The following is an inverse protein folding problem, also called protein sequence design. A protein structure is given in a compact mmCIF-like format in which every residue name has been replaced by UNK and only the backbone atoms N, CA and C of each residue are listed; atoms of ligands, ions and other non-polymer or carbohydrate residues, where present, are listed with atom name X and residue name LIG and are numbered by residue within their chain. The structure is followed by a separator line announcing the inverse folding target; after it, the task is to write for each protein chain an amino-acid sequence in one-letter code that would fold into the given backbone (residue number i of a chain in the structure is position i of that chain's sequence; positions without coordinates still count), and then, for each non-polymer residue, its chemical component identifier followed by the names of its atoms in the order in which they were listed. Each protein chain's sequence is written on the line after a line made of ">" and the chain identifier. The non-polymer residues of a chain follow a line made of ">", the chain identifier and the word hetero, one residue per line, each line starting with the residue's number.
data_IF_367535307478
#
_entry.id   IF_367535307478
#
_cell.length_a   1.000
_cell.length_b   1.000
_cell.length_c   1.000
_cell.angle_alpha   90.00
_cell.angle_beta   90.00
_cell.angle_gamma   90.00
#
_symmetry.space_group_name_H-M   'P 1'
#
loop_
_entity.id
_entity.type
_entity.pdbx_description
1 polymer ?
#
# COMPACT_ATOMS: atom_id res chain seq x y z
N UNK A 1 -8.00 -19.31 -48.37
CA UNK A 1 -9.51 -18.68 -47.56
C UNK A 1 -8.60 -17.36 -46.58
N UNK A 2 -9.57 -16.45 -46.63
CA UNK A 2 -9.01 -15.73 -45.30
C UNK A 2 -9.85 -16.21 -44.27
N UNK A 3 -8.93 -16.84 -43.25
CA UNK A 3 -9.46 -17.47 -41.99
C UNK A 3 -10.28 -16.16 -41.07
N UNK A 4 -11.14 -15.57 -41.27
CA UNK A 4 -11.35 -14.56 -40.41
C UNK A 4 -11.82 -14.90 -38.94
N UNK A 5 -10.71 -15.29 -38.24
CA UNK A 5 -10.89 -15.29 -36.72
C UNK A 5 -11.75 -13.90 -36.40
N UNK A 6 -13.10 -14.11 -35.97
CA UNK A 6 -14.15 -13.70 -35.26
C UNK A 6 -13.27 -13.69 -33.59
N UNK A 7 -12.20 -13.27 -33.91
CA UNK A 7 -11.58 -12.80 -32.43
C UNK A 7 -12.43 -12.30 -31.48
N UNK A 8 -13.37 -13.00 -30.36
CA UNK A 8 -14.41 -12.14 -29.64
C UNK A 8 -13.05 -11.67 -28.72
N UNK A 9 -12.49 -9.98 -28.98
CA UNK A 9 -11.75 -9.38 -28.29
C UNK A 9 -12.41 -9.31 -26.66
N UNK A 10 -13.74 -9.23 -26.80
CA UNK A 10 -13.61 -9.06 -25.04
C UNK A 10 -13.44 -10.44 -24.25
N UNK A 11 -13.26 -11.66 -24.95
CA UNK A 11 -12.76 -12.33 -24.17
C UNK A 11 -11.11 -12.62 -23.76
N UNK A 12 -9.94 -11.82 -24.76
CA UNK A 12 -8.79 -11.01 -24.74
C UNK A 12 -8.82 -10.16 -23.37
N UNK A 13 -9.73 -9.41 -23.68
CA UNK A 13 -10.44 -7.76 -22.56
C UNK A 13 -10.13 -8.77 -20.68
N UNK A 14 -10.93 -10.27 -20.93
CA UNK A 14 -10.47 -10.66 -19.76
C UNK A 14 -9.52 -11.18 -18.98
N UNK A 15 -8.52 -12.17 -20.29
CA UNK A 15 -7.19 -12.38 -19.67
C UNK A 15 -6.27 -11.44 -20.15
N UNK A 16 -5.91 -10.22 -20.42
CA UNK A 16 -5.13 -9.00 -20.34
C UNK A 16 -5.20 -8.17 -19.26
N UNK A 17 -6.47 -8.27 -18.50
CA UNK A 17 -7.00 -7.71 -17.33
C UNK A 17 -6.88 -5.82 -18.09
N UNK A 18 -7.66 -6.04 -18.64
CA UNK A 18 -7.32 -4.18 -18.99
C UNK A 18 -7.54 -2.89 -18.47
N UNK A 19 -8.47 -3.55 -16.90
CA UNK A 19 -8.17 -2.89 -15.78
C UNK A 19 -6.74 -2.42 -15.24
N UNK A 20 -6.20 -2.53 -15.48
CA UNK A 20 -4.18 -2.68 -15.19
C UNK A 20 -3.39 -2.34 -16.25
N UNK A 21 -3.62 -1.36 -17.55
CA UNK A 21 -3.24 -1.30 -18.71
C UNK A 21 -2.06 -0.08 -17.77
N UNK A 22 -1.00 -0.48 -18.22
CA UNK A 22 0.09 0.88 -17.21
C UNK A 22 0.26 1.74 -18.85
N UNK A 23 0.25 3.08 -18.86
CA UNK A 23 0.13 4.12 -19.44
C UNK A 23 1.99 3.72 -19.55
N UNK A 24 2.40 3.97 -20.43
CA UNK A 24 4.27 3.45 -20.53
C UNK A 24 4.61 4.95 -20.96
N UNK A 25 4.48 5.66 -19.10
CA UNK A 25 4.71 7.28 -19.16
C UNK A 25 6.39 7.35 -18.71
N UNK A 26 7.00 8.30 -18.84
CA UNK A 26 7.97 8.84 -18.10
C UNK A 26 7.80 8.60 -15.94
N UNK A 27 9.15 8.38 -15.68
CA UNK A 27 9.59 7.57 -13.93
C UNK A 27 8.99 8.48 -13.51
N UNK A 28 8.37 10.22 -13.41
CA UNK A 28 7.92 10.63 -12.35
C UNK A 28 6.37 10.09 -12.52
N UNK A 29 5.43 10.14 -13.53
CA UNK A 29 4.82 9.47 -14.22
C UNK A 29 4.64 8.13 -12.93
N UNK A 30 5.46 7.11 -13.06
CA UNK A 30 5.60 5.86 -12.02
C UNK A 30 5.51 6.12 -10.51
N UNK A 31 5.90 7.39 -10.47
CA UNK A 31 5.86 7.41 -8.98
C UNK A 31 4.55 7.96 -8.58
N UNK A 32 3.74 8.25 -9.65
CA UNK A 32 2.43 9.15 -9.15
C UNK A 32 1.61 7.93 -9.91
N UNK A 33 1.89 6.52 -10.43
CA UNK A 33 1.27 5.71 -10.66
C UNK A 33 1.19 4.39 -8.97
N UNK A 34 2.18 5.15 -8.33
CA UNK A 34 2.48 4.19 -6.98
C UNK A 34 1.22 4.52 -6.33
N UNK A 35 0.42 5.58 -6.41
CA UNK A 35 -0.93 6.05 -5.63
C UNK A 35 -2.28 6.02 -6.17
N UNK A 36 -2.16 5.80 -8.23
CA UNK A 36 -3.31 5.57 -8.36
C UNK A 36 -3.26 5.26 -9.97
N UNK A 37 -3.72 4.10 -10.59
CA UNK A 37 -3.87 3.31 -11.63
C UNK A 37 -5.14 4.35 -12.63
N UNK A 38 -4.59 4.21 -13.68
CA UNK A 38 -5.39 4.25 -14.51
C UNK A 38 -6.62 3.24 -15.28
N UNK A 39 -7.92 3.09 -15.09
CA UNK A 39 -8.41 2.25 -15.80
C UNK A 39 -9.66 2.33 -17.16
N UNK A 40 -9.81 1.93 -17.69
CA UNK A 40 -11.04 1.46 -19.08
C UNK A 40 -11.95 0.61 -18.52
N UNK A 41 -13.48 1.22 -18.23
CA UNK A 41 -14.23 1.07 -17.39
C UNK A 41 -15.13 -0.20 -18.42
N UNK A 42 -15.05 -1.25 -19.17
CA UNK A 42 -15.66 -1.87 -20.67
C UNK A 42 -16.65 -2.86 -20.37
N UNK A 43 -17.09 -2.71 -19.23
CA UNK A 43 -18.43 -3.12 -18.23
C UNK A 43 -19.41 -2.51 -18.42
N UNK A 44 -19.27 -1.02 -18.36
CA UNK A 44 -20.28 0.27 -18.20
C UNK A 44 -20.39 0.68 -19.99
N UNK A 45 -19.38 0.43 -20.93
CA UNK A 45 -19.47 0.72 -21.82
C UNK A 45 -20.76 -0.04 -22.78
N UNK A 46 -21.02 1.03 -23.55
CA UNK A 46 -22.28 1.37 -24.75
C UNK A 46 -21.89 0.44 -25.78
N UNK A 47 -22.56 -0.21 -26.49
CA UNK A 47 -22.84 -1.07 -27.80
C UNK A 47 -22.04 -0.54 -28.65
N UNK A 48 -21.84 1.32 -28.52
CA UNK A 48 -21.45 1.57 -30.22
C UNK A 48 -19.88 1.42 -29.90
N UNK A 49 -19.92 2.12 -27.95
CA UNK A 49 -18.26 1.63 -27.62
C UNK A 49 -17.55 0.90 -27.93
N UNK A 50 -18.25 -0.71 -27.46
CA UNK A 50 -18.29 -2.01 -27.52
C UNK A 50 -17.65 -2.09 -29.69
N UNK A 51 -18.11 -1.83 -30.30
CA UNK A 51 -18.06 -1.62 -31.92
C UNK A 51 -16.94 -1.07 -32.45
N UNK A 52 -16.84 0.14 -31.78
CA UNK A 52 -15.86 0.97 -31.62
C UNK A 52 -14.46 0.48 -31.63
N UNK A 53 -14.43 -0.02 -30.23
CA UNK A 53 -13.08 -0.47 -29.85
C UNK A 53 -12.83 -2.09 -30.50
N UNK A 54 -13.38 -2.77 -31.14
CA UNK A 54 -13.29 -3.58 -31.95
C UNK A 54 -12.89 -3.43 -33.15
N UNK A 55 -13.22 -2.56 -34.22
CA UNK A 55 -13.17 -1.68 -35.05
C UNK A 55 -11.68 -1.32 -34.83
N UNK A 56 -11.22 -0.87 -34.01
CA UNK A 56 -9.73 0.17 -33.87
C UNK A 56 -9.04 -0.88 -33.32
N UNK A 57 -9.14 -2.55 -32.89
CA UNK A 57 -8.60 -3.29 -32.74
C UNK A 57 -7.77 -3.97 -33.97
N UNK A 58 -9.09 -4.04 -34.67
CA UNK A 58 -8.92 -5.04 -36.35
C UNK A 58 -7.97 -4.37 -37.10
N UNK A 59 -8.37 -2.95 -36.75
CA UNK A 59 -7.34 -1.76 -37.76
C UNK A 59 -5.97 -1.92 -37.05
N UNK A 60 -6.01 -1.79 -36.13
CA UNK A 60 -4.14 -1.70 -35.19
C UNK A 60 -3.50 -2.99 -35.60
N UNK A 61 -4.34 -3.95 -36.05
CA UNK A 61 -3.48 -5.44 -36.19
C UNK A 61 -3.48 -5.57 -37.38
N UNK A 62 -4.41 -4.70 -38.83
CA UNK A 62 -3.73 -5.37 -40.26
C UNK A 62 -2.81 -4.44 -40.22
N UNK A 63 -1.80 -3.52 -39.31
CA UNK A 63 -0.20 -3.43 -39.96
C UNK A 63 0.56 -4.49 -40.31
N UNK A 64 1.07 -4.57 -41.04
CA UNK A 64 1.50 -5.71 -41.20
C UNK A 64 3.32 -5.93 -40.04
N UNK A 65 3.88 -6.73 -39.37
CA UNK A 65 4.63 -7.31 -38.52
C UNK A 65 6.14 -7.11 -39.75
N UNK A 66 7.35 -5.95 -38.68
CA UNK A 66 8.72 -6.26 -39.80
C UNK A 66 8.80 -7.52 -39.76
N UNK A 67 9.80 -8.41 -40.62
CA UNK A 67 9.84 -9.27 -40.78
C UNK A 67 10.02 -10.66 -40.07
N UNK A 68 9.43 -11.80 -40.61
CA UNK A 68 9.68 -13.08 -39.84
C UNK A 68 11.39 -13.48 -39.29
N UNK A 69 11.99 -13.00 -38.09
CA UNK A 69 13.54 -12.46 -37.18
C UNK A 69 13.23 -13.66 -35.94
N UNK A 70 14.26 -14.22 -35.34
CA UNK A 70 14.34 -14.40 -33.69
C UNK A 70 13.66 -13.55 -33.01
N UNK A 71 12.79 -13.82 -32.13
CA UNK A 71 11.97 -12.50 -31.42
C UNK A 71 10.77 -12.21 -32.01
N UNK A 72 9.85 -12.79 -33.24
CA UNK A 72 8.89 -12.65 -33.71
C UNK A 72 7.80 -12.68 -32.82
N UNK A 73 7.59 -13.53 -31.95
CA UNK A 73 6.31 -13.95 -30.91
C UNK A 73 6.59 -12.89 -29.44
N UNK A 74 7.13 -12.12 -29.58
CA UNK A 74 7.52 -11.07 -28.26
C UNK A 74 6.90 -10.02 -28.96
N UNK A 75 7.30 -9.66 -30.62
CA UNK A 75 6.73 -8.54 -31.30
C UNK A 75 5.35 -8.67 -31.83
N UNK A 76 5.31 -9.79 -32.06
CA UNK A 76 3.36 -9.85 -31.97
C UNK A 76 2.56 -10.09 -30.57
N UNK A 77 3.28 -10.03 -29.66
CA UNK A 77 2.44 -9.85 -28.30
C UNK A 77 2.79 -8.56 -27.68
N UNK A 78 4.08 -7.42 -28.13
CA UNK A 78 3.98 -6.14 -27.55
C UNK A 78 3.11 -5.32 -28.94
N UNK A 79 3.12 -5.94 -29.78
CA UNK A 79 2.00 -5.38 -30.88
C UNK A 79 0.52 -5.34 -30.63
N UNK A 80 0.24 -7.06 -30.24
CA UNK A 80 -1.25 -7.24 -29.20
C UNK A 80 -1.47 -6.23 -28.59
N UNK A 81 -0.78 -5.74 -27.62
CA UNK A 81 -0.81 -5.26 -25.96
C UNK A 81 -1.01 -3.68 -26.57
N UNK A 82 0.04 -3.10 -27.62
CA UNK A 82 -0.05 -1.75 -27.95
C UNK A 82 -1.23 -1.35 -28.55
N UNK A 83 -1.72 -2.64 -29.48
CA UNK A 83 -3.07 -1.79 -30.56
C UNK A 83 -4.15 -2.21 -29.20
N UNK A 84 -4.61 -3.38 -28.20
CA UNK A 84 -5.68 -3.40 -27.08
C UNK A 84 -5.19 -1.77 -26.44
N UNK A 85 -4.15 -1.54 -26.24
CA UNK A 85 -4.46 0.08 -25.06
C UNK A 85 -5.16 1.18 -26.06
N UNK A 86 -4.49 0.88 -27.08
CA UNK A 86 -4.66 2.41 -28.06
C UNK A 86 -5.99 2.46 -28.44
N UNK A 87 -7.02 1.21 -28.85
CA UNK A 87 -8.04 1.04 -29.06
C UNK A 87 -8.68 1.18 -27.86
N UNK A 88 -8.67 0.54 -26.36
CA UNK A 88 -9.32 1.31 -25.11
C UNK A 88 -9.34 2.60 -24.93
N UNK A 89 -8.09 3.33 -25.22
CA UNK A 89 -7.86 4.93 -25.17
C UNK A 89 -8.90 5.36 -26.08
N UNK A 90 -9.25 5.29 -27.46
CA UNK A 90 -10.30 5.49 -28.08
C UNK A 90 -11.64 5.60 -27.79
N UNK A 91 -12.16 4.04 -27.18
CA UNK A 91 -13.28 3.50 -27.25
C UNK A 91 -13.82 3.60 -26.16
N UNK A 92 -13.33 4.14 -24.74
CA UNK A 92 -13.64 3.50 -23.13
C UNK A 92 -13.11 4.75 -22.49
N UNK A 93 -13.90 5.15 -21.41
CA UNK A 93 -13.95 6.36 -20.72
C UNK A 93 -12.80 6.12 -19.82
N UNK A 94 -12.43 6.96 -19.44
CA UNK A 94 -11.14 6.78 -18.64
C UNK A 94 -11.22 7.38 -17.13
N UNK A 95 -10.68 5.96 -16.13
CA UNK A 95 -11.02 6.36 -14.78
C UNK A 95 -9.91 6.22 -13.95
N UNK A 96 -9.95 7.44 -13.23
CA UNK A 96 -8.55 7.42 -12.16
C UNK A 96 -8.80 6.66 -11.04
N UNK A 97 -8.26 5.44 -10.84
CA UNK A 97 -8.72 4.76 -9.25
C UNK A 97 -7.42 5.02 -8.63
N UNK A 98 -7.82 5.60 -7.01
CA UNK A 98 -6.72 5.50 -6.05
C UNK A 98 -6.39 4.54 -5.95
N UNK A 99 -4.80 3.72 -6.11
CA UNK A 99 -4.26 2.65 -5.20
C UNK A 99 -4.63 2.94 -3.63
N UNK A 100 -4.51 4.44 -3.54
CA UNK A 100 -5.03 4.25 -1.53
C UNK A 100 -6.23 3.85 -1.49
N UNK A 101 -6.20 2.22 -1.69
CA UNK A 101 -7.05 1.56 -0.96
C UNK A 101 -6.55 1.88 0.52
N UNK A 102 -7.10 2.35 1.20
CA UNK A 102 -7.06 2.56 2.79
C UNK A 102 -6.58 0.69 3.12
N UNK A 103 -4.93 0.61 3.14
CA UNK A 103 -5.05 -0.64 4.01
C UNK A 103 -5.40 -0.68 5.05
N UNK A 104 -6.46 -1.30 5.01
CA UNK A 104 -7.60 -1.90 6.26
C UNK A 104 -6.32 -2.60 7.08
N UNK A 105 -5.97 -1.06 8.12
CA UNK A 105 -5.12 -1.68 9.24
C UNK A 105 -5.56 -2.65 9.75
N UNK A 106 -4.89 -4.16 9.98
CA UNK A 106 -5.18 -5.05 10.25
C UNK A 106 -5.45 -4.78 11.66
N UNK A 107 -6.33 -5.43 11.97
CA UNK A 107 -7.22 -4.87 13.50
C UNK A 107 -6.28 -5.13 14.55
N UNK A 108 -5.83 -6.23 14.39
CA UNK A 108 -4.27 -6.97 15.52
C UNK A 108 -2.83 -5.40 15.33
N UNK A 109 -2.79 -4.57 14.26
CA UNK A 109 -2.31 -3.74 14.10
C UNK A 109 -2.50 -2.42 14.40
N UNK A 110 -4.25 -1.77 15.00
CA UNK A 110 -4.39 -0.81 15.46
C UNK A 110 -3.55 -0.48 16.75
N UNK A 111 -3.67 -1.22 17.85
CA UNK A 111 -2.99 -0.85 18.97
C UNK A 111 -1.33 0.22 18.87
N UNK A 112 -0.82 -0.65 17.98
CA UNK A 112 0.83 -0.67 17.91
C UNK A 112 0.81 1.14 17.22
N UNK A 113 -0.60 0.83 16.16
CA UNK A 113 -0.49 2.00 15.57
C UNK A 113 -0.82 3.81 16.43
N UNK A 114 -1.78 3.29 17.06
CA UNK A 114 -2.79 4.68 17.99
C UNK A 114 -1.53 5.00 19.02
N UNK A 115 -0.79 3.59 19.89
CA UNK A 115 0.28 4.10 20.69
C UNK A 115 1.39 4.96 19.81
N UNK A 116 1.60 4.28 18.83
CA UNK A 116 2.99 5.41 17.43
C UNK A 116 2.33 6.82 17.68
N UNK A 117 0.88 6.88 17.14
CA UNK A 117 0.33 8.00 16.96
C UNK A 117 0.57 9.07 17.81
N UNK A 118 0.24 8.74 19.19
CA UNK A 118 -0.08 9.24 20.67
C UNK A 118 1.34 9.98 20.78
N UNK A 119 2.32 8.74 20.84
CA UNK A 119 3.64 9.56 21.02
C UNK A 119 4.20 10.64 20.13
N UNK A 120 3.85 10.42 19.35
CA UNK A 120 4.05 11.56 18.14
C UNK A 120 3.62 13.01 18.08
N UNK A 121 2.40 12.75 18.78
CA UNK A 121 1.62 14.06 19.17
C UNK A 121 2.19 14.72 20.28
N UNK A 122 2.51 13.85 21.23
CA UNK A 122 3.49 14.28 22.57
C UNK A 122 4.43 15.24 22.46
N UNK A 123 5.25 14.16 21.25
CA UNK A 123 6.72 14.65 21.02
C UNK A 123 6.34 15.94 20.19
N UNK A 124 5.37 16.30 19.34
CA UNK A 124 4.94 17.10 18.49
C UNK A 124 4.44 18.67 19.84
N UNK A 125 3.65 17.93 20.94
CA UNK A 125 3.53 18.74 21.54
C UNK A 125 4.41 19.57 22.50
N UNK A 126 5.67 19.12 22.91
CA UNK A 126 6.77 19.62 23.08
C UNK A 126 7.43 20.89 23.01
N UNK A 127 7.23 21.42 21.48
CA UNK A 127 7.80 22.40 21.09
C UNK A 127 6.77 23.68 21.63
N UNK A 128 5.79 23.13 22.49
CA UNK A 128 5.14 24.56 22.94
C UNK A 128 5.62 24.72 24.32
N UNK A 129 6.20 23.93 24.89
CA UNK A 129 6.36 23.96 26.28
C UNK A 129 8.27 24.62 26.26
N UNK A 130 7.27 25.94 27.39
CA UNK A 130 9.00 26.81 27.59
C UNK A 130 9.21 26.80 29.30
N UNK A 131 8.74 25.87 29.89
CA UNK A 131 9.05 25.58 31.28
C UNK A 131 8.75 24.16 32.12
N UNK A 132 9.96 23.77 32.62
CA UNK A 132 9.81 22.63 33.94
C UNK A 132 8.39 22.35 34.66
N UNK A 133 7.62 23.26 34.90
CA UNK A 133 6.39 23.35 35.52
C UNK A 133 5.40 23.04 33.98
N UNK A 134 5.43 23.67 32.96
CA UNK A 134 4.83 23.46 31.77
C UNK A 134 4.90 21.49 31.30
N UNK A 135 5.56 21.17 31.68
CA UNK A 135 6.63 20.15 31.18
C UNK A 135 5.76 19.25 32.39
N UNK A 136 5.94 19.33 33.40
CA UNK A 136 5.29 18.40 34.23
C UNK A 136 4.02 18.16 34.01
N UNK A 137 2.91 19.27 34.02
CA UNK A 137 1.71 19.33 33.92
C UNK A 137 1.21 18.56 32.63
N UNK A 138 2.31 18.72 31.48
CA UNK A 138 1.80 17.94 30.14
C UNK A 138 2.19 16.37 30.70
N UNK A 139 3.56 15.96 30.95
CA UNK A 139 4.22 15.15 31.06
C UNK A 139 3.14 13.95 32.30
N UNK A 140 2.30 14.80 33.33
CA UNK A 140 1.60 13.97 34.47
C UNK A 140 0.28 13.37 33.79
N UNK A 141 0.21 14.30 32.68
CA UNK A 141 -1.13 14.24 31.94
C UNK A 141 -1.14 13.24 31.01
N UNK A 142 0.27 13.11 30.19
CA UNK A 142 0.61 11.75 29.15
C UNK A 142 0.93 10.48 30.06
N UNK A 143 1.60 10.79 30.48
CA UNK A 143 2.68 9.61 30.91
C UNK A 143 1.79 8.26 31.34
N UNK A 144 0.87 8.39 32.51
CA UNK A 144 0.29 7.07 33.17
C UNK A 144 -0.95 6.61 32.58
N UNK A 145 -1.20 7.20 31.09
CA UNK A 145 -2.30 6.61 29.95
C UNK A 145 -0.99 5.91 29.06
N UNK A 146 0.12 6.98 28.72
CA UNK A 146 0.70 5.97 27.83
C UNK A 146 1.91 4.74 28.36
N UNK A 147 2.11 4.42 30.07
CA UNK A 147 2.67 4.04 30.40
C UNK A 147 2.26 2.31 30.34
N UNK A 148 0.34 2.51 30.54
CA UNK A 148 0.00 1.61 30.47
C UNK A 148 -0.71 0.77 29.08
N UNK A 149 -0.52 1.58 28.57
CA UNK A 149 -0.94 1.20 27.08
C UNK A 149 0.15 0.52 26.45
N UNK A 150 1.68 0.86 27.09
CA UNK A 150 2.90 0.68 26.08
C UNK A 150 3.30 -0.72 27.07
N UNK A 151 2.84 -0.74 28.47
CA UNK A 151 3.02 -2.18 28.43
C UNK A 151 2.42 -2.92 28.44
N UNK A 152 0.86 -2.85 28.22
CA UNK A 152 0.24 -3.65 27.72
C UNK A 152 0.42 -4.06 26.20
N UNK A 153 0.81 -3.58 25.28
CA UNK A 153 1.17 -4.42 24.26
C UNK A 153 2.88 -4.48 24.46
N UNK A 154 3.77 -4.52 25.21
CA UNK A 154 5.19 -4.95 25.11
C UNK A 154 5.28 -5.46 26.66
N UNK A 155 4.84 -6.49 26.72
CA UNK A 155 4.94 -6.77 28.75
C UNK A 155 6.50 -6.87 28.96
N UNK A 156 7.36 -7.53 27.95
CA UNK A 156 8.61 -8.04 28.10
C UNK A 156 9.69 -7.07 27.59
N UNK A 157 8.95 -5.27 28.04
CA UNK A 157 9.69 -4.67 27.16
C UNK A 157 9.89 -3.17 27.93
N UNK A 158 9.68 -3.03 29.44
CA UNK A 158 9.33 -2.68 30.81
C UNK A 158 10.58 -1.51 31.02
N UNK A 159 11.93 -1.96 30.23
CA UNK A 159 13.14 -1.47 30.53
C UNK A 159 12.37 0.04 29.73
N UNK A 160 12.23 -0.19 28.37
CA UNK A 160 12.01 1.40 27.83
C UNK A 160 11.50 2.21 28.69
N UNK A 161 10.45 2.01 29.58
CA UNK A 161 9.30 2.66 30.42
C UNK A 161 10.33 3.51 31.67
N UNK A 162 11.37 1.93 32.19
CA UNK A 162 11.53 2.37 33.40
C UNK A 162 12.57 3.28 33.27
N UNK A 163 13.17 3.41 32.45
CA UNK A 163 14.38 4.88 31.92
C UNK A 163 13.72 6.30 31.71
N UNK A 164 12.47 6.30 31.75
CA UNK A 164 11.95 7.56 32.02
C UNK A 164 11.37 7.81 32.94
N UNK A 165 12.02 9.54 33.76
CA UNK A 165 11.59 10.10 34.73
C UNK A 165 9.92 9.99 35.05
N UNK A 166 9.13 9.25 35.85
CA UNK A 166 7.85 8.88 36.38
C UNK A 166 7.74 10.65 36.71
N UNK A 167 6.48 11.16 36.69
CA UNK A 167 5.81 12.52 36.96
C UNK A 167 6.69 13.16 38.12
N UNK A 168 6.40 12.34 39.40
CA UNK A 168 6.75 13.06 40.70
C UNK A 168 8.33 13.19 40.64
N UNK A 169 8.74 12.49 39.64
CA UNK A 169 10.51 12.80 40.09
C UNK A 169 10.63 13.68 38.87
N UNK A 170 10.00 14.29 37.85
CA UNK A 170 10.57 15.21 37.19
C UNK A 170 11.80 15.98 37.86
N UNK A 171 11.08 16.63 38.30
CA UNK A 171 11.71 17.94 39.04
C UNK A 171 12.86 17.83 39.72
N UNK A 172 12.57 16.37 40.61
CA UNK A 172 14.23 16.15 41.11
C UNK A 172 15.15 15.78 40.04
N UNK A 173 14.74 15.08 39.15
CA UNK A 173 15.78 14.66 37.67
C UNK A 173 16.45 15.97 37.26
N UNK A 174 15.13 16.90 37.04
CA UNK A 174 15.61 18.06 36.42
C UNK A 174 17.03 18.74 36.88
N UNK A 175 16.95 18.74 38.70
CA UNK A 175 17.66 19.67 39.48
C UNK A 175 18.68 18.93 39.73
N UNK A 176 18.53 17.24 39.82
CA UNK A 176 19.75 16.56 40.05
C UNK A 176 20.64 16.68 38.35
N UNK A 177 20.42 17.20 37.17
CA UNK A 177 21.17 17.09 36.37
C UNK A 177 21.79 18.00 35.67
N UNK A 178 21.69 19.06 36.45
CA UNK A 178 22.02 20.79 36.95
C UNK A 178 22.34 21.07 35.60
N UNK A 179 21.29 20.86 34.16
CA UNK A 179 20.83 21.24 32.79
C UNK A 179 20.04 22.70 33.09
N UNK A 180 20.55 23.57 32.00
CA UNK A 180 19.05 24.37 31.54
C UNK A 180 17.94 23.55 31.15
N UNK A 181 16.85 24.65 30.96
CA UNK A 181 15.88 23.67 30.43
C UNK A 181 15.59 23.50 28.81
N UNK A 182 16.32 23.98 28.09
CA UNK A 182 16.14 23.68 26.95
C UNK A 182 17.14 22.23 26.01
N UNK A 183 18.08 21.96 27.08
CA UNK A 183 18.78 20.74 27.23
C UNK A 183 18.00 19.95 27.60
N UNK A 184 17.49 20.23 28.50
CA UNK A 184 16.74 18.90 29.69
C UNK A 184 15.73 18.76 28.39
N UNK A 185 14.72 19.84 27.84
CA UNK A 185 14.00 19.25 27.67
C UNK A 185 14.45 18.51 26.04
N UNK A 186 15.37 18.92 25.31
CA UNK A 186 16.11 18.17 24.46
C UNK A 186 16.35 17.05 24.42
N UNK A 187 17.20 16.56 25.72
CA UNK A 187 17.26 15.29 26.25
C UNK A 187 16.16 14.60 26.03
N UNK A 188 15.27 14.85 26.80
CA UNK A 188 13.95 14.10 27.14
C UNK A 188 12.87 14.11 25.77
N UNK A 189 13.24 14.85 25.08
CA UNK A 189 12.87 14.16 23.19
C UNK A 189 13.46 13.12 22.99
N UNK A 190 15.26 13.11 22.95
CA UNK A 190 15.58 12.20 22.54
C UNK A 190 15.56 10.83 23.29
N UNK A 191 14.60 10.66 24.30
CA UNK A 191 14.42 8.92 24.93
C UNK A 191 13.03 9.15 24.44
N UNK A 192 12.25 9.84 24.72
CA UNK A 192 10.79 9.52 23.83
C UNK A 192 10.90 9.18 21.74
N UNK A 193 11.82 9.93 21.15
CA UNK A 193 12.58 9.43 20.15
C UNK A 193 12.61 7.91 19.55
N UNK A 194 13.49 7.92 20.97
CA UNK A 194 14.23 6.41 21.10
C UNK A 194 13.04 5.40 20.89
N UNK A 195 12.08 5.73 21.93
CA UNK A 195 10.66 4.71 22.16
C UNK A 195 9.87 4.79 21.16
N UNK A 196 10.19 6.15 20.30
CA UNK A 196 9.01 5.90 18.86
C UNK A 196 9.76 5.11 18.19
N UNK A 197 10.56 5.14 18.12
CA UNK A 197 12.07 4.32 16.81
C UNK A 197 11.27 3.04 17.20
N UNK A 198 11.21 2.40 18.31
CA UNK A 198 10.94 1.01 18.49
C UNK A 198 9.96 0.77 18.43
N UNK A 199 8.52 1.34 18.78
CA UNK A 199 7.78 0.96 18.76
C UNK A 199 7.16 0.84 17.37
N UNK A 200 7.83 2.39 16.30
CA UNK A 200 7.61 2.39 14.60
C UNK A 200 8.04 0.92 14.25
N UNK A 201 9.54 0.60 14.14
CA UNK A 201 9.86 -0.46 13.84
C UNK A 201 8.97 -1.99 14.29
N UNK A 202 8.78 -1.63 15.27
CA UNK A 202 7.37 -3.02 15.67
C UNK A 202 6.44 -3.31 14.93
N UNK A 203 6.23 -2.09 14.79
CA UNK A 203 4.77 -1.63 13.47
C UNK A 203 4.96 -2.07 12.25
N UNK A 204 6.27 -1.83 12.13
CA UNK A 204 6.75 -2.38 10.24
C UNK A 204 6.86 -3.88 10.52
N UNK A 205 7.88 -4.53 11.39
CA UNK A 205 7.79 -6.21 11.48
C UNK A 205 6.48 -6.33 11.65
N UNK A 206 5.89 -5.89 12.24
CA UNK A 206 4.19 -6.97 12.51
C UNK A 206 3.45 -6.65 11.13
N UNK A 207 3.36 -5.42 10.25
CA UNK A 207 3.16 -5.47 9.19
C UNK A 207 3.55 -5.91 7.71
N UNK A 208 4.58 -6.61 8.10
CA UNK A 208 5.41 -7.47 6.90
C UNK A 208 5.13 -8.60 8.00
N UNK A 209 5.19 -9.56 8.74
CA UNK A 209 4.94 -10.83 9.04
C UNK A 209 3.19 -10.95 9.07
N UNK A 210 1.94 -9.82 9.12
CA UNK A 210 0.66 -9.95 8.90
C UNK A 210 0.77 -9.96 6.88
N UNK A 211 1.52 -9.47 6.16
CA UNK A 211 1.64 -9.64 4.63
C UNK A 211 2.07 -11.24 4.49
N UNK A 212 3.53 -11.35 4.61
CA UNK A 212 3.79 -12.82 4.94
C UNK A 212 2.56 -13.62 4.99
N UNK A 213 2.05 -13.85 6.33
CA UNK A 213 0.82 -14.73 6.75
C UNK A 213 -0.61 -14.50 5.50
N UNK A 214 -0.47 -13.08 4.77
CA UNK A 214 -1.68 -13.05 4.45
C UNK A 214 -1.59 -13.69 2.87
N UNK A 215 -0.30 -14.15 2.23
CA UNK A 215 0.22 -14.02 1.40
C UNK A 215 -0.06 -15.18 0.99
N UNK A 216 0.95 -16.63 2.52
CA UNK A 216 0.64 -17.90 2.36
C UNK A 216 -0.45 -18.08 2.30
N UNK A 217 -1.21 -17.52 2.65
CA UNK A 217 -3.22 -17.97 3.17
C UNK A 217 -3.89 -18.02 1.85
N UNK A 218 -3.47 -16.90 0.69
CA UNK A 218 -3.74 -16.64 -0.42
C UNK A 218 -3.36 -17.99 -1.79
N UNK A 219 -1.92 -18.43 -1.72
CA UNK A 219 -1.36 -19.15 -2.38
C UNK A 219 -2.17 -20.84 -1.69
N UNK A 220 -2.00 -20.72 -0.07
CA UNK A 220 -2.89 -22.37 -0.32
C UNK A 220 -4.44 -22.83 -0.61
N UNK A 221 -5.32 -21.25 -0.76
CA UNK A 221 -6.12 -21.21 -1.28
C UNK A 221 -6.20 -21.19 -2.40
N UNK A 222 -5.19 -20.74 -3.13
CA UNK A 222 -5.17 -21.00 -4.72
C UNK A 222 -4.89 -21.92 -4.78
N UNK A 223 -4.16 -22.84 -3.99
CA UNK A 223 -3.51 -24.33 -4.61
C UNK A 223 -4.81 -25.45 -4.59
N UNK A 224 -5.67 -25.43 -2.97
CA UNK A 224 -6.49 -25.71 -2.94
C UNK A 224 -7.86 -25.87 -4.17
N UNK A 225 -7.85 -24.26 -4.62
CA UNK A 225 -9.04 -24.27 -5.93
C UNK A 225 -8.15 -24.77 -6.97
N UNK A 226 -6.99 -25.18 -7.38
CA UNK A 226 -6.28 -25.55 -8.07
C UNK A 226 -6.52 -27.31 -8.57
N UNK A 227 -6.50 -27.68 -7.26
CA UNK A 227 -6.35 -29.40 -7.09
C UNK A 227 -8.02 -29.93 -7.31
N UNK A 228 -9.03 -28.99 -6.26
CA UNK A 228 -10.37 -29.71 -6.76
C UNK A 228 -11.61 -28.95 -7.59
N UNK A 229 -11.00 -27.81 -8.15
CA UNK A 229 -12.14 -27.29 -9.69
C UNK A 229 -11.70 -26.62 -10.64
N UNK A 230 -10.86 -26.74 -11.73
CA UNK A 230 -10.05 -26.00 -12.17
C UNK A 230 -11.30 -24.51 -12.84
N UNK A 231 -12.53 -24.46 -12.77
CA UNK A 231 -13.68 -23.50 -12.44
C UNK A 231 -13.61 -22.76 -11.44
N UNK A 232 -13.39 -23.01 -10.34
CA UNK A 232 -12.89 -22.53 -8.92
C UNK A 232 -11.67 -21.35 -8.77
N UNK A 233 -10.73 -22.26 -9.36
CA UNK A 233 -9.26 -21.61 -9.37
C UNK A 233 -9.24 -20.59 -10.39
N UNK A 234 -10.14 -20.96 -11.97
CA UNK A 234 -10.64 -19.58 -12.83
C UNK A 234 -11.23 -18.77 -11.99
N UNK A 235 -12.08 -19.03 -11.72
CA UNK A 235 -12.86 -17.47 -10.75
C UNK A 235 -12.37 -17.36 -9.80
N UNK A 236 -11.80 -17.85 -8.85
CA UNK A 236 -10.79 -16.92 -7.56
C UNK A 236 -9.95 -16.14 -8.10
N UNK A 237 -8.90 -16.67 -9.04
CA UNK A 237 -7.85 -16.09 -9.65
C UNK A 237 -8.56 -15.02 -10.64
N UNK A 238 -9.94 -14.90 -11.04
CA UNK A 238 -10.09 -13.41 -11.54
C UNK A 238 -10.77 -13.06 -11.05
N UNK A 239 -11.01 -12.98 -9.49
CA UNK A 239 -12.13 -12.26 -8.73
C UNK A 239 -10.55 -10.84 -8.32
N UNK A 240 -11.36 -9.37 -8.79
CA UNK A 240 -11.14 -8.27 -8.74
C UNK A 240 -11.05 -7.41 -7.36
N UNK A 241 -12.03 -8.40 -6.49
CA UNK A 241 -11.67 -7.99 -4.91
C UNK A 241 -10.94 -8.18 -4.42
N UNK A 242 -10.09 -9.28 -4.54
CA UNK A 242 -9.23 -10.18 -3.88
C UNK A 242 -7.69 -10.14 -4.31
N UNK A 243 -7.87 -9.49 -5.18
CA UNK A 243 -6.32 -8.76 -5.89
C UNK A 243 -5.42 -8.11 -4.40
N UNK A 244 -4.52 -8.73 -4.28
CA UNK A 244 -3.14 -8.01 -3.69
C UNK A 244 -1.95 -9.35 -3.91
N UNK A 245 -1.52 -9.35 -5.26
CA UNK A 245 -0.50 -9.66 -5.56
C UNK A 245 0.07 -8.75 -6.20
N UNK A 246 1.64 -8.31 -5.70
CA UNK A 246 2.07 -7.27 -6.58
C UNK A 246 3.62 -7.89 -7.28
N UNK A 247 3.67 -8.17 -8.21
CA UNK A 247 4.94 -8.04 -9.09
C UNK A 247 5.76 -7.33 -9.33
N UNK A 248 7.16 -7.48 -9.17
CA UNK A 248 8.15 -6.58 -8.83
C UNK A 248 8.67 -6.25 -10.21
#
# INVERSE_FOLDING_TARGET
>A
SLDTFSSDHFLLIGFFDFLNIRDLRAPSYLKQCSRFRTEYNVYVALPEQKILFTAEVDSGLKKPAYSKGDGYLNQEWYRLKSTLLTAARRAFSKRIISLNKLQVVPFKLRPFIHLSQKLDHYISSLFKIFSISDLYFSWNRFFPSFCREFTDLFPDQSAFIDSLPIPTTLYSVFITLHLDFPTFLTKFQTFLRTIKRFISGKVTLEFDNHKQVAMKAAIAEQNSNFYEDKGKFIRSSLNREKRSIVLD
#
